data_IF_098852291852
#
_entry.id   IF_098852291852
#
_cell.length_a   1.000
_cell.length_b   1.000
_cell.length_c   1.000
_cell.angle_alpha   90.00
_cell.angle_beta   90.00
_cell.angle_gamma   90.00
#
_symmetry.space_group_name_H-M   'P 1'
#
loop_
_entity.id
_entity.type
_entity.pdbx_description
1 polymer ?
#
# COMPACT_ATOMS: atom_id res chain seq x y z
N UNK A 1 8.82 31.42 -6.33
CA UNK A 1 9.43 30.09 -6.51
C UNK A 1 8.71 28.54 -7.61
N UNK A 2 9.02 28.65 -8.54
CA UNK A 2 8.28 27.98 -9.28
C UNK A 2 8.84 26.09 -8.96
N UNK A 3 7.98 25.05 -8.97
CA UNK A 3 8.73 23.75 -8.31
C UNK A 3 9.98 23.52 -9.27
N UNK A 4 10.12 23.83 -10.66
CA UNK A 4 11.44 24.06 -11.14
C UNK A 4 13.24 24.73 -10.50
N UNK A 5 12.50 25.94 -10.40
CA UNK A 5 13.42 26.56 -9.40
C UNK A 5 14.26 26.21 -8.21
N UNK A 6 13.04 25.44 -7.35
CA UNK A 6 13.14 24.18 -6.10
C UNK A 6 14.33 23.40 -6.77
N UNK A 7 13.47 22.91 -7.53
CA UNK A 7 14.45 21.80 -7.99
C UNK A 7 15.45 21.69 -8.06
N UNK A 8 16.17 22.92 -8.78
CA UNK A 8 17.65 23.39 -9.05
C UNK A 8 18.31 23.65 -8.15
N UNK A 9 17.22 24.86 -6.84
CA UNK A 9 18.34 25.08 -5.52
C UNK A 9 18.53 23.88 -5.09
N UNK A 10 17.77 22.49 -4.57
CA UNK A 10 17.93 21.91 -3.85
C UNK A 10 18.74 20.68 -4.57
N UNK A 11 19.00 20.65 -6.06
CA UNK A 11 19.88 19.83 -6.48
C UNK A 11 21.50 20.13 -6.52
N UNK A 12 21.81 21.17 -6.29
CA UNK A 12 23.34 21.75 -5.53
C UNK A 12 23.19 21.80 -4.17
N UNK A 13 22.14 22.46 -3.69
CA UNK A 13 21.75 22.28 -1.88
C UNK A 13 22.57 21.63 -1.18
N UNK A 14 23.27 21.55 0.09
CA UNK A 14 24.02 20.91 0.76
C UNK A 14 22.72 20.72 2.43
N UNK A 15 21.83 21.43 2.69
CA UNK A 15 21.31 21.14 3.81
C UNK A 15 19.99 22.08 2.88
N UNK A 16 18.92 21.43 4.03
CA UNK A 16 17.51 22.22 4.32
C UNK A 16 16.98 22.67 5.18
N UNK A 17 16.73 23.93 5.39
CA UNK A 17 16.24 24.24 7.03
C UNK A 17 14.71 25.02 7.10
N UNK A 18 14.05 24.84 7.76
CA UNK A 18 12.43 25.83 8.43
C UNK A 18 13.23 27.24 8.59
N UNK A 19 12.30 28.39 8.01
CA UNK A 19 12.54 29.70 8.66
C UNK A 19 12.69 29.64 10.39
N UNK A 20 13.28 29.72 11.25
CA UNK A 20 12.89 29.82 12.37
C UNK A 20 13.17 28.33 13.02
N UNK A 21 13.47 27.39 12.29
CA UNK A 21 13.50 26.07 12.70
C UNK A 21 14.82 25.83 13.19
N UNK A 22 15.28 24.93 14.38
CA UNK A 22 16.64 24.46 14.72
C UNK A 22 17.02 23.01 14.09
N UNK A 23 16.27 22.84 13.34
CA UNK A 23 16.49 21.41 11.97
C UNK A 23 16.46 21.81 11.10
N UNK A 24 17.76 20.99 10.74
CA UNK A 24 18.45 21.03 9.38
C UNK A 24 18.43 19.46 8.55
N UNK A 25 18.37 19.69 7.52
CA UNK A 25 18.48 18.02 6.90
C UNK A 25 19.25 17.92 5.89
N UNK A 26 19.82 17.34 5.80
CA UNK A 26 20.97 17.17 4.85
C UNK A 26 20.56 16.75 3.50
N UNK A 27 20.86 17.56 1.91
CA UNK A 27 20.59 17.25 0.85
C UNK A 27 21.55 16.25 0.53
N UNK A 28 22.78 15.82 1.04
CA UNK A 28 23.08 15.04 0.38
C UNK A 28 22.99 13.26 -0.70
N UNK A 29 23.64 13.45 -1.41
CA UNK A 29 22.62 12.47 -2.12
C UNK A 29 21.34 12.90 -2.97
N UNK A 30 20.36 13.66 -2.76
CA UNK A 30 19.86 14.01 -3.18
C UNK A 30 19.22 14.05 -4.70
N UNK A 31 20.01 15.04 -5.47
CA UNK A 31 20.37 14.72 -6.84
C UNK A 31 20.63 13.16 -7.67
N UNK A 32 21.54 12.48 -6.65
CA UNK A 32 21.61 11.09 -7.03
C UNK A 32 20.02 10.07 -7.14
N UNK A 33 19.16 10.54 -5.92
CA UNK A 33 18.08 9.94 -5.97
C UNK A 33 16.99 9.92 -6.67
N UNK A 34 16.92 11.99 -6.70
CA UNK A 34 16.31 12.17 -7.88
C UNK A 34 16.37 11.39 -9.19
N UNK A 35 17.50 11.45 -9.81
CA UNK A 35 17.98 11.26 -11.17
C UNK A 35 17.92 9.38 -11.31
N UNK A 36 17.94 8.87 -9.93
CA UNK A 36 17.30 7.88 -10.07
C UNK A 36 15.62 7.52 -10.53
N UNK A 37 15.17 7.93 -9.83
CA UNK A 37 13.67 8.10 -9.84
C UNK A 37 13.51 8.76 -11.71
N UNK A 38 14.53 9.57 -12.34
CA UNK A 38 14.16 9.81 -13.44
C UNK A 38 14.57 8.92 -14.36
N UNK A 39 15.26 8.18 -14.02
CA UNK A 39 15.76 6.75 -14.84
C UNK A 39 14.42 5.48 -14.69
N UNK A 40 14.56 5.41 -13.48
CA UNK A 40 13.68 4.42 -13.46
C UNK A 40 11.75 4.66 -14.06
N UNK A 41 11.64 5.91 -14.26
CA UNK A 41 10.18 6.17 -14.56
C UNK A 41 10.46 6.68 -16.13
N UNK A 42 11.98 6.59 -16.26
CA UNK A 42 12.15 6.58 -17.90
C UNK A 42 12.17 8.59 -18.75
N UNK A 43 12.49 9.38 -17.55
CA UNK A 43 12.29 10.87 -18.07
C UNK A 43 13.19 11.51 -18.54
N UNK A 44 14.50 10.82 -17.75
CA UNK A 44 15.76 10.99 -18.47
C UNK A 44 16.21 11.66 -19.66
N UNK A 45 16.44 12.76 -20.20
CA UNK A 45 16.56 13.40 -21.61
C UNK A 45 15.06 13.92 -22.08
N UNK A 46 14.00 13.67 -21.12
CA UNK A 46 12.86 14.39 -21.71
C UNK A 46 12.81 15.77 -20.95
N UNK A 47 11.83 16.49 -21.49
CA UNK A 47 11.25 18.06 -20.86
C UNK A 47 11.06 18.01 -19.55
N UNK A 48 10.39 16.36 -18.95
CA UNK A 48 9.76 16.53 -17.43
C UNK A 48 10.88 15.63 -16.92
N UNK A 49 11.70 15.24 -16.86
CA UNK A 49 12.81 14.69 -16.03
C UNK A 49 13.39 15.94 -15.05
N UNK A 50 13.52 15.37 -13.78
CA UNK A 50 13.61 16.16 -12.47
C UNK A 50 14.92 16.84 -12.73
N UNK A 51 16.01 15.77 -13.28
CA UNK A 51 17.44 15.82 -13.25
C UNK A 51 17.66 15.43 -14.58
N UNK A 52 18.57 16.08 -15.21
CA UNK A 52 19.01 15.58 -16.94
C UNK A 52 17.84 15.51 -17.52
N UNK A 53 17.08 17.30 -18.27
CA UNK A 53 16.70 17.38 -18.58
C UNK A 53 16.78 17.28 -19.82
N UNK A 54 16.31 17.33 -20.75
CA UNK A 54 16.31 17.26 -22.49
C UNK A 54 15.76 17.27 -23.59
N UNK A 55 15.42 17.42 -24.33
CA UNK A 55 14.63 17.81 -26.00
C UNK A 55 13.24 16.94 -25.96
N UNK A 56 13.44 15.63 -25.59
CA UNK A 56 12.25 14.48 -25.95
C UNK A 56 11.43 15.00 -25.11
N UNK A 57 10.01 15.41 -26.13
CA UNK A 57 8.60 15.07 -25.80
C UNK A 57 8.35 14.57 -24.74
N UNK A 58 7.03 15.43 -23.76
CA UNK A 58 6.41 14.31 -22.54
C UNK A 58 5.96 12.65 -22.76
N UNK A 59 5.07 12.93 -23.83
CA UNK A 59 5.50 11.51 -24.53
C UNK A 59 5.98 10.63 -24.36
N UNK A 60 7.58 10.78 -24.70
CA UNK A 60 8.71 9.80 -24.58
C UNK A 60 8.44 8.75 -23.59
N UNK A 61 8.36 9.81 -22.34
CA UNK A 61 7.75 9.02 -21.12
C UNK A 61 6.31 7.60 -21.45
N UNK A 62 7.61 6.63 -20.63
CA UNK A 62 5.81 5.22 -20.83
C UNK A 62 5.03 5.57 -20.16
N UNK A 63 3.21 5.63 -21.11
CA UNK A 63 2.62 4.97 -19.72
C UNK A 63 2.45 4.26 -18.62
N UNK A 64 1.61 4.95 -17.61
CA UNK A 64 1.32 3.52 -17.00
C UNK A 64 1.30 2.67 -17.45
N UNK A 65 1.44 1.30 -16.83
CA UNK A 65 0.54 0.05 -17.35
C UNK A 65 -0.66 -0.01 -17.36
N UNK A 66 -1.02 -0.49 -17.89
CA UNK A 66 -2.82 -0.67 -17.95
C UNK A 66 -2.68 -1.56 -16.84
N UNK A 67 -3.96 -0.96 -16.04
CA UNK A 67 -4.93 -1.95 -15.02
C UNK A 67 -4.87 -3.38 -15.56
N UNK A 68 -4.94 -4.34 -14.71
CA UNK A 68 -5.15 -5.68 -15.35
C UNK A 68 -7.03 -5.66 -14.76
N UNK A 69 -7.51 -6.17 -15.92
CA UNK A 69 -9.32 -6.19 -15.71
C UNK A 69 -9.33 -7.35 -15.13
N UNK A 70 -9.94 -7.06 -14.01
CA UNK A 70 -10.29 -8.04 -12.90
C UNK A 70 -12.08 -8.27 -13.11
N UNK A 71 -12.77 -9.60 -13.53
CA UNK A 71 -13.41 -9.83 -13.99
C UNK A 71 -14.74 -9.23 -12.28
N UNK A 72 -15.87 -8.46 -12.63
CA UNK A 72 -16.74 -8.64 -11.70
C UNK A 72 -17.38 -9.92 -11.36
N UNK A 73 -17.07 -10.30 -10.07
CA UNK A 73 -17.83 -11.19 -9.26
C UNK A 73 -18.74 -10.71 -9.09
N UNK A 74 -20.05 -11.35 -9.62
CA UNK A 74 -21.57 -11.02 -9.92
C UNK A 74 -21.98 -12.01 -8.77
N UNK A 75 -21.50 -12.48 -7.67
CA UNK A 75 -22.07 -13.30 -6.43
C UNK A 75 -23.36 -12.35 -5.54
N UNK A 76 -24.20 -12.30 -5.92
CA UNK A 76 -25.29 -12.27 -4.53
C UNK A 76 -24.93 -13.28 -3.55
N UNK A 77 -24.18 -12.25 -2.53
CA UNK A 77 -24.24 -13.32 -1.46
C UNK A 77 -25.27 -12.95 -0.34
N UNK A 78 -25.55 -13.99 0.11
CA UNK A 78 -26.28 -13.98 1.23
C UNK A 78 -25.56 -13.26 2.48
N UNK A 79 -26.12 -12.20 3.14
CA UNK A 79 -25.38 -11.76 4.27
C UNK A 79 -25.21 -12.20 5.50
N UNK A 80 -24.26 -12.00 6.17
CA UNK A 80 -23.65 -13.22 7.80
C UNK A 80 -25.00 -12.79 8.35
N UNK A 81 -25.57 -13.49 9.41
CA UNK A 81 -26.56 -13.87 9.93
C UNK A 81 -25.78 -13.52 11.53
N UNK A 82 -26.55 -12.83 12.20
CA UNK A 82 -25.62 -12.13 13.64
C UNK A 82 -24.69 -13.34 14.35
N UNK A 83 -24.85 -14.80 14.48
CA UNK A 83 -24.56 -15.84 15.55
C UNK A 83 -23.52 -16.28 14.38
N UNK A 84 -23.57 -16.30 13.22
CA UNK A 84 -22.62 -16.71 12.29
C UNK A 84 -21.49 -15.78 11.83
N UNK A 85 -21.49 -14.59 12.16
CA UNK A 85 -20.55 -13.57 12.25
C UNK A 85 -20.05 -13.96 13.44
N UNK A 86 -20.63 -13.96 14.76
CA UNK A 86 -19.75 -13.76 15.73
C UNK A 86 -18.87 -15.00 15.98
N UNK A 87 -19.25 -16.09 15.58
CA UNK A 87 -18.41 -17.30 15.69
C UNK A 87 -17.51 -17.68 14.66
N UNK A 88 -17.70 -16.71 13.55
CA UNK A 88 -16.55 -16.43 12.33
C UNK A 88 -15.59 -15.24 12.88
N UNK A 89 -15.79 -14.34 13.93
CA UNK A 89 -14.75 -13.74 14.58
C UNK A 89 -14.51 -14.15 15.92
N UNK A 90 -15.05 -15.55 16.63
CA UNK A 90 -14.32 -15.94 17.55
C UNK A 90 -13.25 -16.87 16.95
N UNK A 91 -13.41 -17.64 15.79
CA UNK A 91 -12.83 -18.54 14.88
C UNK A 91 -11.00 -17.99 14.34
N UNK A 92 -11.68 -16.56 14.27
CA UNK A 92 -10.68 -15.79 13.88
C UNK A 92 -9.60 -15.05 15.10
N UNK A 93 -10.55 -14.86 16.15
CA UNK A 93 -9.47 -14.58 17.57
C UNK A 93 -8.60 -15.89 17.62
N UNK A 94 -9.21 -17.35 17.67
CA UNK A 94 -8.24 -18.25 18.34
C UNK A 94 -7.50 -19.11 17.08
N UNK A 95 -7.67 -18.96 16.16
CA UNK A 95 -7.19 -19.89 15.05
C UNK A 95 -6.20 -18.63 14.24
N UNK A 96 -6.67 -17.48 14.00
CA UNK A 96 -5.29 -16.65 13.34
C UNK A 96 -4.99 -15.52 13.94
N UNK A 97 -5.21 -15.11 15.12
CA UNK A 97 -4.20 -14.40 16.07
C UNK A 97 -2.96 -14.62 16.03
N UNK A 98 -2.87 -15.93 16.02
CA UNK A 98 -1.38 -17.17 16.33
C UNK A 98 -0.33 -16.87 15.29
N UNK A 99 -0.98 -15.45 14.02
CA UNK A 99 -0.18 -15.53 13.25
C UNK A 99 1.35 -14.73 13.93
N UNK A 100 2.18 -14.68 12.49
CA UNK A 100 3.76 -13.97 13.24
C UNK A 100 3.42 -12.77 12.53
N UNK A 101 2.62 -12.10 13.47
CA UNK A 101 2.05 -10.96 13.61
C UNK A 101 3.18 -9.53 14.47
N UNK A 102 3.52 -8.13 13.65
CA UNK A 102 4.34 -7.54 14.24
C UNK A 102 3.71 -6.28 15.59
N UNK A 103 2.24 -6.30 14.78
CA UNK A 103 1.44 -5.36 15.55
C UNK A 103 0.83 -6.09 17.27
N UNK A 104 1.00 -5.27 17.83
CA UNK A 104 0.53 -5.40 19.23
C UNK A 104 -1.22 -6.60 18.98
N UNK A 105 -1.05 -7.26 19.98
CA UNK A 105 -2.53 -8.36 19.99
C UNK A 105 -3.87 -7.38 20.40
N UNK A 106 -3.70 -6.25 21.31
CA UNK A 106 -4.88 -5.45 21.82
C UNK A 106 -5.06 -4.38 20.58
N UNK A 107 -4.49 -4.29 19.92
CA UNK A 107 -4.42 -3.26 18.59
C UNK A 107 -4.61 -4.00 17.37
N UNK A 108 -5.30 -5.51 17.46
CA UNK A 108 -5.03 -6.11 16.42
C UNK A 108 -6.88 -6.02 16.06
N UNK A 109 -7.22 -5.74 14.56
CA UNK A 109 -8.67 -5.58 14.30
C UNK A 109 -8.85 -7.02 13.22
N UNK A 110 -10.08 -7.41 13.55
CA UNK A 110 -10.75 -8.89 12.57
C UNK A 110 -11.77 -8.31 11.55
N UNK A 111 -11.45 -8.76 10.43
CA UNK A 111 -12.81 -8.31 9.66
C UNK A 111 -13.29 -9.97 9.11
N UNK A 112 -14.42 -9.65 9.19
CA UNK A 112 -15.67 -10.88 8.47
C UNK A 112 -16.13 -10.48 7.48
N UNK A 113 -16.03 -10.83 6.40
CA UNK A 113 -16.71 -10.22 4.89
C UNK A 113 -17.29 -11.61 4.36
N UNK A 114 -18.60 -11.42 3.96
CA UNK A 114 -18.87 -12.56 2.99
C UNK A 114 -18.08 -12.65 1.54
N UNK A 115 -17.92 -13.70 1.02
CA UNK A 115 -17.44 -13.44 -0.21
C UNK A 115 -18.40 -14.23 -1.11
N UNK A 116 -18.87 -15.60 -0.87
CA UNK A 116 -19.93 -16.41 -1.68
C UNK A 116 -21.24 -17.27 -0.28
N UNK A 117 -21.99 -17.80 -0.73
CA UNK A 117 -22.59 -18.40 -0.14
C UNK A 117 -22.37 -19.31 0.88
N UNK A 118 -20.98 -19.87 0.24
CA UNK A 118 -19.81 -21.13 1.35
C UNK A 118 -18.82 -20.54 1.91
N UNK A 119 -18.12 -19.33 1.65
CA UNK A 119 -16.94 -18.60 1.94
C UNK A 119 -17.39 -17.07 2.79
N UNK A 120 -16.11 -17.06 3.22
CA UNK A 120 -15.76 -15.47 4.20
C UNK A 120 -14.42 -14.93 3.88
N UNK A 121 -14.12 -13.92 3.44
CA UNK A 121 -12.96 -13.10 3.81
C UNK A 121 -12.82 -13.16 4.84
N UNK A 122 -11.92 -13.72 5.85
CA UNK A 122 -11.54 -13.27 7.52
C UNK A 122 -10.36 -12.60 7.07
N UNK A 123 -9.81 -11.56 7.60
CA UNK A 123 -8.76 -11.02 7.88
C UNK A 123 -7.90 -10.21 9.47
N UNK A 124 -7.05 -9.90 9.34
CA UNK A 124 -6.32 -9.73 10.61
C UNK A 124 -5.38 -8.94 10.17
N UNK A 125 -4.99 -7.54 11.00
CA UNK A 125 -4.36 -6.52 10.84
C UNK A 125 -3.08 -6.93 11.37
N UNK A 126 -2.13 -7.19 10.74
CA UNK A 126 -0.87 -7.38 11.11
C UNK A 126 0.72 -7.00 11.47
N UNK A 127 0.26 -5.53 10.35
CA UNK A 127 1.35 -4.64 10.73
C UNK A 127 1.43 -2.94 10.61
N UNK A 128 1.18 -2.23 10.88
CA UNK A 128 0.89 -0.56 11.05
C UNK A 128 2.04 0.38 10.87
N UNK A 129 1.93 0.75 9.29
CA UNK A 129 2.63 2.48 8.98
C UNK A 129 2.10 3.87 9.38
N UNK A 130 2.19 4.43 8.94
CA UNK A 130 2.27 5.82 9.60
C UNK A 130 1.07 6.05 8.17
N UNK A 131 0.85 5.43 7.45
CA UNK A 131 -0.42 5.40 6.32
C UNK A 131 -1.15 4.53 6.00
N UNK A 132 -0.20 2.97 6.27
CA UNK A 132 -0.96 1.80 5.74
C UNK A 132 -1.22 0.96 6.65
N UNK A 133 -1.53 0.11 6.53
CA UNK A 133 -2.09 -1.31 7.14
C UNK A 133 -2.04 -2.67 6.58
N UNK A 134 -0.76 -3.57 7.07
CA UNK A 134 -0.54 -4.99 6.50
C UNK A 134 -1.92 -5.72 7.24
N UNK A 135 -2.34 -6.51 6.18
CA UNK A 135 -3.97 -7.45 6.59
C UNK A 135 -3.06 -8.77 6.19
N UNK A 136 -3.40 -9.95 6.85
CA UNK A 136 -3.59 -11.18 6.36
C UNK A 136 -4.79 -11.51 6.62
N UNK A 137 -4.87 -12.80 5.32
CA UNK A 137 -6.46 -12.64 4.82
C UNK A 137 -6.80 -14.44 4.61
N UNK A 138 -7.72 -14.98 4.79
CA UNK A 138 -7.96 -16.18 4.56
C UNK A 138 -9.34 -16.26 4.34
N UNK A 139 -9.60 -17.21 3.15
CA UNK A 139 -10.52 -17.62 2.85
C UNK A 139 -11.35 -18.96 3.45
N UNK A 140 -12.54 -18.43 4.48
CA UNK A 140 -13.02 -19.62 5.50
C UNK A 140 -14.20 -20.33 5.19
N UNK A 141 -14.75 -21.42 5.19
CA UNK A 141 -15.70 -21.84 4.80
C UNK A 141 -16.98 -21.17 5.80
N UNK A 142 -18.26 -21.17 5.14
CA UNK A 142 -19.53 -20.61 5.85
C UNK A 142 -19.67 -21.34 7.29
N UNK A 143 -19.62 -22.80 6.96
CA UNK A 143 -20.24 -23.52 7.87
C UNK A 143 -18.78 -24.55 8.92
N UNK A 144 -19.41 -25.30 10.11
CA UNK A 144 -18.17 -25.81 10.80
C UNK A 144 -18.23 -27.69 10.10
N UNK A 145 -17.28 -28.35 10.57
CA UNK A 145 -15.70 -27.40 10.74
C UNK A 145 -15.00 -26.57 10.10
N UNK A 146 -14.87 -25.06 10.39
CA UNK A 146 -14.19 -24.47 9.72
C UNK A 146 -12.92 -25.14 8.98
N UNK A 147 -13.29 -24.62 7.78
CA UNK A 147 -11.65 -25.19 6.47
C UNK A 147 -11.27 -23.42 6.16
N UNK A 148 -9.93 -23.14 6.66
CA UNK A 148 -9.08 -21.63 6.29
C UNK A 148 -8.54 -22.49 5.37
N UNK A 149 -8.23 -21.44 4.32
CA UNK A 149 -6.95 -21.01 2.80
C UNK A 149 -6.69 -19.97 3.42
N UNK A 150 -5.06 -19.65 3.66
CA UNK A 150 -4.27 -18.37 3.74
C UNK A 150 -4.57 -17.65 2.12
N UNK A 151 -4.94 -16.29 2.01
CA UNK A 151 -4.51 -15.91 0.88
C UNK A 151 -3.37 -15.53 0.28
N UNK A 152 -2.65 -15.72 -0.15
CA UNK A 152 -1.38 -15.33 -0.95
C UNK A 152 -1.29 -15.99 -2.35
#
# INVERSE_FOLDING_TARGET
>A
MTIDAFLQQVQEGKALSLANGLQTISLQGLKAALFFIDDRQKRVGSETAWVGKGEEPPLSVPPAPALRAVASAETAQSPLGREELNDLMDYGNERMTNSHCSLDPFRREIRVTALTDDKVLLMTSCESGAYNTVWLAWLVSRQRPYVARQCG
#
